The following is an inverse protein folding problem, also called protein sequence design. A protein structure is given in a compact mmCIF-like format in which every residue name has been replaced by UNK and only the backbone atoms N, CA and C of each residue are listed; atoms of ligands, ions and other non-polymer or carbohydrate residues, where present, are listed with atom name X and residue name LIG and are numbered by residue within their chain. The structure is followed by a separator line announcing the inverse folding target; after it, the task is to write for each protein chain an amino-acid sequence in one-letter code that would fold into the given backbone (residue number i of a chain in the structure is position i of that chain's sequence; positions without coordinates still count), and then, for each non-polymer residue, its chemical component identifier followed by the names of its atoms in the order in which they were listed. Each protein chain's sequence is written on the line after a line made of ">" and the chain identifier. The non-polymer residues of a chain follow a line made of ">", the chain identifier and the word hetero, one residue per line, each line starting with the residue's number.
data_IF_489898829837
#
_entry.id   IF_489898829837
#
_cell.length_a   1.000
_cell.length_b   1.000
_cell.length_c   1.000
_cell.angle_alpha   90.00
_cell.angle_beta   90.00
_cell.angle_gamma   90.00
#
_symmetry.space_group_name_H-M   'P 1'
#
loop_
_entity.id
_entity.type
_entity.pdbx_description
1 polymer ?
#
# COMPACT_ATOMS: atom_id res chain seq x y z
N UNK A 1 -12.87 11.89 -23.91
CA UNK A 1 -12.07 11.60 -23.59
C UNK A 1 -10.92 11.79 -24.65
N UNK A 2 -11.15 11.64 -25.60
CA UNK A 2 -10.21 11.29 -27.13
C UNK A 2 -9.62 13.08 -27.35
N UNK A 3 -10.63 13.61 -27.51
CA UNK A 3 -10.59 15.12 -27.53
C UNK A 3 -9.44 15.79 -26.87
N UNK A 4 -9.34 15.34 -25.39
CA UNK A 4 -8.41 15.60 -23.91
C UNK A 4 -7.03 15.14 -24.86
N UNK A 5 -7.35 13.91 -24.67
CA UNK A 5 -5.55 13.32 -25.32
C UNK A 5 -5.14 13.94 -26.94
N UNK A 6 -6.54 13.78 -27.51
CA UNK A 6 -5.67 14.33 -29.14
C UNK A 6 -5.26 15.84 -28.58
N UNK A 7 -5.61 16.24 -28.25
CA UNK A 7 -5.32 17.93 -28.15
C UNK A 7 -4.29 18.36 -27.22
N UNK A 8 -3.53 17.17 -26.60
CA UNK A 8 -2.05 17.44 -25.88
C UNK A 8 -2.69 18.41 -24.74
N UNK A 9 -3.53 18.86 -24.13
CA UNK A 9 -3.92 19.62 -23.28
C UNK A 9 -3.26 19.59 -21.75
N UNK A 10 -3.50 17.66 -21.80
CA UNK A 10 -3.44 17.04 -20.93
C UNK A 10 -2.32 17.22 -19.90
N UNK A 11 -1.25 17.60 -20.70
CA UNK A 11 0.23 17.55 -20.70
C UNK A 11 0.74 18.80 -20.05
N UNK A 12 -0.06 19.97 -20.24
CA UNK A 12 0.00 21.37 -19.95
C UNK A 12 -0.94 21.00 -18.18
N UNK A 13 -1.87 21.06 -18.61
CA UNK A 13 -2.41 20.88 -17.03
C UNK A 13 -1.68 20.27 -15.98
N UNK A 14 -0.95 18.98 -16.11
CA UNK A 14 -0.26 18.38 -15.20
C UNK A 14 1.43 19.01 -15.16
N UNK A 15 1.63 19.96 -16.27
CA UNK A 15 3.04 21.23 -15.85
C UNK A 15 2.54 22.07 -15.20
N UNK A 16 1.28 22.57 -15.14
CA UNK A 16 0.54 23.82 -14.49
C UNK A 16 0.35 23.21 -13.32
N UNK A 17 -0.01 22.41 -13.09
CA UNK A 17 -0.23 21.53 -11.18
C UNK A 17 0.94 21.41 -10.75
N UNK A 18 2.01 20.99 -11.52
CA UNK A 18 3.33 20.75 -10.84
C UNK A 18 4.69 22.34 -10.90
N UNK A 19 3.64 23.43 -11.10
CA UNK A 19 4.76 24.86 -10.62
C UNK A 19 4.30 25.65 -9.96
N UNK A 20 5.38 25.35 -8.39
CA UNK A 20 4.93 26.81 -8.01
C UNK A 20 4.90 27.37 -7.99
N UNK A 21 3.92 28.10 -7.29
CA UNK A 21 3.54 29.91 -7.31
C UNK A 21 4.60 30.58 -6.63
N UNK A 22 5.65 31.39 -7.50
CA UNK A 22 6.69 32.17 -6.93
C UNK A 22 6.09 33.00 -5.48
N UNK A 23 6.54 33.04 -4.47
CA UNK A 23 6.29 33.85 -3.17
C UNK A 23 6.69 35.03 -3.71
N UNK A 24 5.48 35.86 -4.03
CA UNK A 24 5.34 37.74 -4.09
C UNK A 24 5.42 38.70 -4.88
N UNK A 25 3.64 38.43 -5.30
CA UNK A 25 3.19 39.36 -5.83
C UNK A 25 2.35 40.15 -5.21
N UNK A 26 2.85 40.88 -4.23
CA UNK A 26 1.95 42.13 -4.14
C UNK A 26 1.10 42.61 -5.24
N UNK A 27 -0.43 42.25 -5.08
CA UNK A 27 -1.45 43.28 -5.29
C UNK A 27 -2.29 44.00 -3.93
N UNK A 28 -1.44 45.29 -4.21
CA UNK A 28 -2.55 45.84 -3.51
C UNK A 28 -4.03 46.56 -4.03
N UNK A 29 -5.13 46.17 -3.26
CA UNK A 29 -6.33 46.98 -3.57
C UNK A 29 -7.26 47.70 -4.66
N UNK A 30 -8.03 47.11 -4.88
CA UNK A 30 -9.54 47.83 -4.86
C UNK A 30 -10.62 47.19 -5.36
N UNK A 31 -11.51 47.20 -4.70
CA UNK A 31 -13.71 47.16 -5.06
C UNK A 31 -14.04 46.22 -5.19
N UNK A 32 -15.15 45.81 -4.22
CA UNK A 32 -16.77 45.74 -4.58
C UNK A 32 -16.91 44.22 -4.87
N UNK A 33 -18.07 43.57 -4.03
CA UNK A 33 -18.72 42.78 -4.19
C UNK A 33 -18.92 41.38 -3.24
N UNK A 34 -19.25 41.30 -2.18
CA UNK A 34 -19.14 40.04 -1.43
C UNK A 34 -19.83 38.84 -1.68
N UNK A 35 -19.43 37.64 -1.54
CA UNK A 35 -19.99 36.35 -0.88
C UNK A 35 -19.47 35.66 -1.03
N UNK A 36 -19.04 35.22 1.02
CA UNK A 36 -18.28 34.56 1.53
C UNK A 36 -17.99 33.03 0.56
N UNK A 37 -17.44 32.33 0.70
CA UNK A 37 -17.31 31.00 0.68
C UNK A 37 -15.13 30.51 0.91
N UNK A 38 -15.79 30.33 2.50
CA UNK A 38 -14.15 30.15 3.45
C UNK A 38 -13.22 28.78 2.52
N UNK A 39 -12.39 28.85 2.49
CA UNK A 39 -11.34 28.43 2.24
C UNK A 39 -11.37 26.96 3.20
N UNK A 40 -11.67 26.33 1.87
CA UNK A 40 -11.42 24.44 2.14
C UNK A 40 -10.23 23.66 2.82
N UNK A 41 -9.56 24.52 3.46
CA UNK A 41 -8.36 24.16 4.15
C UNK A 41 -8.92 22.48 5.03
N UNK A 42 -8.73 21.33 4.77
CA UNK A 42 -8.48 20.32 5.42
C UNK A 42 -7.67 20.43 6.75
N UNK A 43 -7.96 20.85 7.36
CA UNK A 43 -7.50 20.97 9.00
C UNK A 43 -7.32 19.34 9.57
N UNK A 44 -6.40 18.43 9.30
CA UNK A 44 -6.17 17.22 10.09
C UNK A 44 -6.55 17.79 11.51
N UNK A 45 -7.44 17.23 11.61
CA UNK A 45 -7.86 16.96 13.31
C UNK A 45 -6.61 16.20 14.22
N UNK A 46 -5.57 17.50 14.93
CA UNK A 46 -4.27 17.23 15.86
C UNK A 46 -4.89 15.60 17.01
N UNK A 47 -4.44 14.54 16.44
CA UNK A 47 -5.14 13.18 17.37
C UNK A 47 -4.52 13.58 18.99
N UNK A 48 -5.55 13.81 19.51
CA UNK A 48 -5.43 14.31 20.97
C UNK A 48 -5.40 13.13 21.92
N UNK A 49 -5.32 11.78 21.39
CA UNK A 49 -5.46 10.72 22.04
C UNK A 49 -3.93 9.92 21.89
N UNK A 50 -2.56 10.29 21.17
CA UNK A 50 -1.20 10.47 21.31
C UNK A 50 -0.80 10.34 22.44
N UNK A 51 -1.25 10.56 23.90
CA UNK A 51 -0.78 10.65 25.25
C UNK A 51 0.03 9.50 25.35
N UNK A 52 1.20 9.23 24.85
CA UNK A 52 2.02 8.56 25.07
C UNK A 52 2.19 8.13 26.75
N UNK A 53 1.61 7.40 27.24
CA UNK A 53 2.24 6.91 28.43
C UNK A 53 3.21 6.20 28.62
N UNK A 54 4.71 7.11 28.26
CA UNK A 54 5.97 6.41 29.20
C UNK A 54 6.16 6.31 30.01
N UNK A 55 5.89 4.99 30.77
CA UNK A 55 6.37 4.69 32.09
C UNK A 55 7.62 5.73 32.44
N UNK A 56 8.04 6.55 33.34
CA UNK A 56 9.11 6.87 33.63
C UNK A 56 9.42 5.62 34.82
N UNK A 57 10.68 4.97 34.01
CA UNK A 57 11.58 4.43 34.80
C UNK A 57 12.41 5.52 35.62
N UNK A 58 11.94 5.74 36.80
CA UNK A 58 12.46 6.86 38.42
C UNK A 58 13.97 5.57 38.22
N UNK A 59 15.03 6.29 37.81
CA UNK A 59 16.23 5.89 38.37
C UNK A 59 16.46 6.02 40.25
N UNK A 60 16.62 5.15 40.30
CA UNK A 60 16.69 4.23 41.94
C UNK A 60 17.70 3.01 42.08
N UNK A 61 18.97 3.42 42.48
CA UNK A 61 19.67 2.63 42.87
C UNK A 61 20.53 1.17 42.75
N UNK A 62 21.75 1.70 42.85
CA UNK A 62 22.81 0.88 42.77
C UNK A 62 22.65 -0.42 43.38
N UNK A 63 22.67 -1.88 42.76
CA UNK A 63 23.07 -2.94 43.88
C UNK A 63 23.96 -3.47 43.05
N UNK A 64 25.10 -4.64 43.55
CA UNK A 64 26.17 -4.87 42.71
C UNK A 64 26.28 -6.36 41.88
N UNK A 65 27.36 -6.17 41.11
CA UNK A 65 27.24 -6.92 39.72
C UNK A 65 27.48 -8.42 40.54
N UNK A 66 26.40 -9.27 39.66
CA UNK A 66 26.55 -10.97 39.92
C UNK A 66 27.90 -11.59 39.29
N UNK A 67 28.54 -11.57 40.25
CA UNK A 67 29.71 -12.66 40.10
C UNK A 67 29.47 -14.12 39.23
N UNK A 68 30.72 -14.37 38.76
CA UNK A 68 30.40 -15.22 37.68
C UNK A 68 30.92 -16.42 38.43
N UNK A 69 29.87 -17.38 38.36
CA UNK A 69 30.52 -19.25 38.54
C UNK A 69 30.88 -19.67 37.84
N UNK A 70 32.10 -20.28 37.88
CA UNK A 70 32.78 -21.09 37.51
C UNK A 70 32.05 -22.20 36.79
N UNK A 71 32.34 -23.02 35.60
CA UNK A 71 32.68 -24.35 35.27
C UNK A 71 31.06 -24.95 35.42
N UNK A 72 30.20 -24.89 34.07
CA UNK A 72 29.31 -26.39 33.97
C UNK A 72 30.34 -27.04 32.23
N UNK A 73 30.17 -28.47 32.96
CA UNK A 73 30.76 -29.41 31.97
C UNK A 73 29.60 -29.96 31.18
N UNK A 74 29.37 -30.19 30.15
CA UNK A 74 28.16 -31.11 29.45
C UNK A 74 27.98 -32.53 29.46
N UNK A 75 26.41 -32.07 30.31
CA UNK A 75 25.53 -33.38 30.07
C UNK A 75 24.29 -33.14 29.99
N UNK A 76 23.13 -34.31 29.37
CA UNK A 76 21.91 -34.55 29.73
C UNK A 76 20.99 -33.53 28.12
N UNK A 77 20.82 -34.64 27.07
CA UNK A 77 19.78 -34.40 26.32
C UNK A 77 18.53 -33.99 26.88
N UNK A 78 17.32 -32.70 26.22
CA UNK A 78 17.19 -32.14 27.01
C UNK A 78 16.44 -30.70 26.15
N UNK A 79 15.81 -31.03 24.63
CA UNK A 79 14.78 -30.18 24.36
C UNK A 79 15.24 -29.10 23.89
N UNK A 80 16.21 -28.46 22.55
CA UNK A 80 16.46 -27.70 21.92
C UNK A 80 14.95 -26.79 21.91
N UNK A 81 14.34 -25.85 22.80
CA UNK A 81 13.53 -24.98 21.97
C UNK A 81 14.11 -23.84 21.88
N UNK A 82 14.29 -23.24 20.73
CA UNK A 82 15.01 -22.07 20.59
C UNK A 82 14.54 -21.08 21.37
N UNK A 83 15.46 -20.56 22.35
CA UNK A 83 15.84 -19.69 22.96
C UNK A 83 16.09 -18.24 22.07
N UNK A 84 14.32 -17.57 21.95
CA UNK A 84 14.41 -16.53 21.40
C UNK A 84 15.66 -15.82 21.95
N UNK A 85 16.64 -14.84 21.26
CA UNK A 85 17.70 -13.88 21.95
C UNK A 85 16.70 -12.68 21.71
N UNK A 86 16.38 -12.14 22.75
CA UNK A 86 16.39 -10.92 22.83
C UNK A 86 17.21 -10.07 23.09
N UNK A 87 17.16 -9.00 22.11
CA UNK A 87 18.42 -8.28 22.22
C UNK A 87 17.85 -7.07 22.49
N UNK A 88 18.15 -6.83 23.95
CA UNK A 88 17.61 -5.73 24.71
C UNK A 88 18.47 -4.62 24.00
N UNK A 89 18.10 -3.37 23.57
CA UNK A 89 18.57 -2.31 22.43
C UNK A 89 18.71 -0.95 23.44
N UNK A 90 17.95 -1.12 25.13
CA UNK A 90 18.20 0.35 25.65
C UNK A 90 18.84 1.74 25.60
N UNK A 91 19.80 1.74 24.45
CA UNK A 91 20.28 2.26 24.34
C UNK A 91 20.05 2.64 22.62
N UNK A 92 19.38 2.36 21.72
CA UNK A 92 19.14 3.08 20.70
C UNK A 92 17.95 3.93 20.23
N UNK A 93 18.83 5.42 20.64
CA UNK A 93 18.28 6.55 20.15
C UNK A 93 17.23 6.47 19.19
N UNK A 94 15.61 6.73 19.12
CA UNK A 94 15.30 7.16 18.00
C UNK A 94 15.73 8.18 16.87
N UNK A 95 15.88 7.59 15.44
CA UNK A 95 16.52 8.52 14.43
C UNK A 95 15.35 8.91 13.90
N UNK A 96 15.39 10.61 13.91
CA UNK A 96 14.96 11.44 13.28
C UNK A 96 15.67 11.58 11.48
N UNK A 97 14.80 11.67 10.53
CA UNK A 97 15.53 12.54 9.18
C UNK A 97 15.19 13.89 9.50
N UNK A 98 14.43 13.89 10.30
CA UNK A 98 14.17 15.60 10.66
C UNK A 98 15.10 16.61 11.80
N UNK A 99 15.30 15.76 12.43
CA UNK A 99 16.08 16.22 13.43
C UNK A 99 17.79 15.49 13.37
N UNK A 100 18.85 16.56 12.54
CA UNK A 100 19.82 15.87 12.35
C UNK A 100 20.93 15.62 13.64
N UNK A 101 20.41 16.16 15.10
CA UNK A 101 20.76 16.14 16.01
C UNK A 101 21.18 14.24 16.24
N UNK A 102 19.36 13.74 16.12
CA UNK A 102 19.22 12.22 16.38
C UNK A 102 19.60 11.31 15.68
N UNK A 103 20.53 12.01 14.58
CA UNK A 103 21.06 10.87 13.43
C UNK A 103 22.57 10.24 13.96
N UNK A 104 22.63 8.76 13.63
CA UNK A 104 23.72 8.70 14.34
C UNK A 104 25.32 8.86 13.39
N UNK A 105 26.34 9.56 13.86
CA UNK A 105 27.36 10.03 13.45
C UNK A 105 28.02 8.68 11.96
N UNK A 106 27.61 7.96 12.32
CA UNK A 106 28.22 7.18 11.43
C UNK A 106 27.37 6.42 9.94
N UNK A 107 25.51 7.78 10.09
CA UNK A 107 24.81 7.65 8.86
C UNK A 107 25.73 9.01 8.36
N UNK A 108 26.30 8.92 7.13
CA UNK A 108 26.57 10.05 6.45
C UNK A 108 25.64 11.10 5.89
N UNK A 109 25.10 12.13 6.24
CA UNK A 109 24.05 12.80 6.22
C UNK A 109 23.66 12.92 4.76
N UNK A 110 22.21 11.94 5.04
CA UNK A 110 21.08 12.95 3.96
C UNK A 110 20.48 13.87 3.93
N UNK A 111 20.06 14.33 2.64
CA UNK A 111 19.33 15.61 2.46
C UNK A 111 18.01 15.70 3.66
N UNK A 112 18.04 16.42 4.63
CA UNK A 112 16.11 16.21 5.32
C UNK A 112 15.45 15.59 4.51
N UNK A 113 15.01 14.74 4.39
CA UNK A 113 13.48 14.32 4.20
C UNK A 113 12.62 14.86 4.17
N UNK A 114 11.56 15.80 3.80
CA UNK A 114 10.45 16.61 3.74
C UNK A 114 9.53 15.45 4.38
N UNK A 115 8.71 15.92 5.49
CA UNK A 115 7.68 14.64 6.39
C UNK A 115 6.39 14.96 5.68
N UNK A 116 6.56 15.63 4.19
CA UNK A 116 5.43 14.88 3.30
C UNK A 116 5.80 13.62 2.35
N UNK A 117 4.76 12.94 1.95
CA UNK A 117 5.42 12.23 1.18
C UNK A 117 4.44 12.53 -0.32
N UNK A 118 5.36 11.93 -1.25
CA UNK A 118 4.75 12.59 -2.98
C UNK A 118 4.40 11.18 -3.22
N UNK A 119 3.20 10.93 -4.14
CA UNK A 119 3.33 9.34 -4.54
C UNK A 119 2.03 9.00 -5.93
N UNK A 120 2.60 8.28 -6.97
CA UNK A 120 1.34 8.68 -8.08
C UNK A 120 0.31 7.35 -7.50
N UNK A 121 -0.74 7.81 -8.12
CA UNK A 121 -1.93 7.51 -8.16
C UNK A 121 -2.31 6.62 -9.51
N UNK A 122 -3.19 5.80 -9.54
CA UNK A 122 -3.90 5.73 -10.72
C UNK A 122 -5.51 5.87 -10.30
N UNK A 123 -6.13 6.44 -11.17
CA UNK A 123 -7.61 6.37 -11.32
C UNK A 123 -8.02 5.14 -12.52
N UNK A 124 -8.99 4.56 -11.70
CA UNK A 124 -9.48 3.81 -12.55
C UNK A 124 -11.05 4.68 -12.98
N UNK A 125 -11.66 4.69 -13.73
CA UNK A 125 -13.15 4.56 -14.63
C UNK A 125 -13.48 3.50 -15.16
N UNK A 126 -15.16 3.43 -15.36
CA UNK A 126 -15.83 2.31 -16.17
C UNK A 126 -17.09 3.00 -17.04
N UNK A 127 -17.43 2.18 -18.33
CA UNK A 127 -18.33 2.70 -19.07
C UNK A 127 -19.36 2.64 -18.00
N UNK A 128 -20.26 3.05 -18.57
CA UNK A 128 -21.57 3.10 -17.71
C UNK A 128 -22.25 1.38 -17.34
N UNK A 129 -23.03 1.17 -16.78
CA UNK A 129 -23.82 -0.06 -16.32
C UNK A 129 -23.42 -0.79 -16.06
N UNK A 130 -21.38 -0.70 -15.55
CA UNK A 130 -20.61 -1.82 -15.16
C UNK A 130 -20.30 -1.79 -13.81
N UNK A 131 -20.73 -3.01 -12.86
CA UNK A 131 -21.03 -2.63 -11.26
C UNK A 131 -19.25 -3.02 -10.90
N UNK A 132 -18.49 -3.67 -11.76
CA UNK A 132 -16.98 -3.79 -11.36
C UNK A 132 -16.52 -3.24 -10.31
N UNK A 133 -16.43 -2.03 -10.81
CA UNK A 133 -15.85 -0.64 -10.12
C UNK A 133 -16.12 -0.65 -8.41
N UNK A 134 -17.48 -0.81 -8.63
CA UNK A 134 -18.19 -0.45 -7.26
C UNK A 134 -17.86 -2.13 -6.53
N UNK A 135 -17.84 -3.19 -7.08
CA UNK A 135 -17.08 -4.57 -6.37
C UNK A 135 -15.77 -4.18 -6.24
N UNK A 136 -15.33 -3.95 -6.61
CA UNK A 136 -13.84 -3.33 -6.48
C UNK A 136 -13.58 -2.85 -5.55
N UNK A 137 -14.38 -1.40 -5.65
CA UNK A 137 -14.20 -0.66 -4.29
C UNK A 137 -14.49 -1.57 -3.05
N UNK A 138 -15.33 -2.50 -2.94
CA UNK A 138 -16.05 -2.77 -1.99
C UNK A 138 -15.27 -3.78 -1.39
N UNK A 139 -14.48 -4.52 -2.23
CA UNK A 139 -13.34 -5.47 -1.56
C UNK A 139 -12.25 -4.89 -1.26
N UNK A 140 -11.42 -3.67 -1.55
CA UNK A 140 -10.46 -3.08 -1.06
C UNK A 140 -10.92 -2.29 0.42
N UNK A 141 -12.34 -2.25 0.51
CA UNK A 141 -12.58 -1.49 1.89
C UNK A 141 -12.68 -2.93 3.14
N UNK A 142 -13.00 -4.19 2.40
CA UNK A 142 -13.04 -5.46 3.32
C UNK A 142 -12.06 -5.98 3.68
N UNK A 143 -10.60 -5.85 3.13
CA UNK A 143 -9.52 -6.15 2.82
C UNK A 143 -9.18 -5.45 4.42
N UNK A 144 -8.27 -6.78 4.94
CA UNK A 144 -7.44 -6.43 6.17
C UNK A 144 -6.03 -5.54 5.90
N UNK A 145 -6.01 -4.67 6.89
CA UNK A 145 -5.17 -3.64 6.82
C UNK A 145 -3.26 -3.96 6.12
N UNK A 146 -3.16 -5.33 6.68
CA UNK A 146 -2.10 -5.79 6.58
C UNK A 146 -1.70 -6.43 4.89
N UNK A 147 -3.31 -5.94 4.53
CA UNK A 147 -2.79 -6.18 3.10
C UNK A 147 -2.13 -5.49 1.99
N UNK A 148 -2.19 -4.18 2.87
CA UNK A 148 -1.76 -2.49 2.18
C UNK A 148 -0.29 -2.89 2.49
N UNK A 149 -0.10 -3.20 3.83
CA UNK A 149 1.21 -2.66 4.79
C UNK A 149 2.13 -3.13 4.48
N UNK A 150 3.92 -1.98 4.07
CA UNK A 150 5.03 -3.07 3.79
C UNK A 150 5.49 -2.70 4.94
N UNK A 151 5.73 -4.36 5.59
CA UNK A 151 7.04 -4.58 6.59
C UNK A 151 8.29 -4.72 6.48
N UNK A 152 9.15 -4.88 7.16
CA UNK A 152 10.32 -5.56 7.09
C UNK A 152 10.25 -6.60 7.66
N UNK A 153 11.14 -7.14 6.84
CA UNK A 153 11.50 -8.94 6.75
C UNK A 153 11.12 -9.88 5.62
N UNK A 154 10.73 -10.77 6.22
CA UNK A 154 10.37 -12.46 5.20
C UNK A 154 9.40 -13.13 5.67
N UNK A 155 8.59 -13.37 5.41
CA UNK A 155 7.27 -14.36 4.97
C UNK A 155 7.81 -15.58 4.35
N UNK A 156 7.34 -16.92 5.69
CA UNK A 156 7.83 -17.89 5.43
C UNK A 156 6.41 -18.90 4.34
N UNK A 157 6.48 -18.67 3.49
CA UNK A 157 4.87 -18.96 2.85
C UNK A 157 4.75 -20.87 2.66
N UNK A 158 3.99 -21.15 3.41
CA UNK A 158 3.75 -22.82 3.18
C UNK A 158 3.76 -22.71 1.66
N UNK A 159 4.45 -23.71 0.83
CA UNK A 159 4.47 -24.42 -0.15
C UNK A 159 5.87 -23.74 -1.55
N UNK A 160 5.87 -22.52 -0.84
CA UNK A 160 7.13 -21.66 -1.19
C UNK A 160 8.37 -22.66 -0.08
N UNK A 161 10.10 -22.30 -1.13
CA UNK A 161 11.00 -23.45 -0.57
C UNK A 161 11.74 -22.13 0.21
N UNK A 162 11.69 -20.69 -0.50
CA UNK A 162 12.57 -19.63 -0.19
C UNK A 162 11.50 -18.56 1.15
N UNK A 163 12.46 -17.89 1.60
CA UNK A 163 11.59 -16.35 2.41
C UNK A 163 11.94 -15.77 1.52
N UNK A 164 10.33 -14.87 1.35
CA UNK A 164 9.53 -13.81 0.40
C UNK A 164 9.75 -12.70 1.17
N UNK A 165 9.99 -11.37 0.77
CA UNK A 165 9.78 -10.42 1.22
C UNK A 165 8.22 -10.43 2.17
N UNK A 166 8.52 -9.17 3.19
CA UNK A 166 6.56 -9.07 3.76
C UNK A 166 6.26 -7.77 2.77
N UNK A 167 5.96 -8.02 1.69
CA UNK A 167 5.49 -6.45 0.95
C UNK A 167 3.94 -6.60 1.18
N UNK A 168 3.65 -5.36 1.09
CA UNK A 168 1.39 -5.06 0.48
C UNK A 168 1.63 -5.87 -0.20
N UNK A 169 -0.04 -6.58 -0.41
CA UNK A 169 -0.33 -7.47 -1.05
C UNK A 169 -1.16 -6.81 -2.97
N UNK A 170 -1.82 -5.83 -1.78
CA UNK A 170 -2.58 -4.95 -2.70
C UNK A 170 -2.16 -3.57 -3.08
N UNK A 171 -2.87 -2.48 -3.95
CA UNK A 171 -2.32 -1.49 -3.74
C UNK A 171 -3.15 -0.47 -2.88
N UNK A 172 -2.58 0.52 -2.61
CA UNK A 172 -2.90 1.36 -1.45
C UNK A 172 -4.32 2.09 -1.72
N UNK A 173 -5.60 1.95 -1.32
CA UNK A 173 -6.96 2.21 -1.58
C UNK A 173 -6.95 3.94 -0.94
N UNK A 174 -7.31 4.68 -2.03
CA UNK A 174 -7.26 6.21 -2.01
C UNK A 174 -9.03 6.71 -1.79
N UNK A 175 -9.15 5.82 -2.30
CA UNK A 175 -11.37 5.89 -1.94
C UNK A 175 -12.08 5.30 -3.60
N UNK A 176 -13.13 5.64 -3.05
CA UNK A 176 -14.28 5.18 -4.20
C UNK A 176 -15.01 6.58 -4.58
N UNK A 177 -15.45 7.21 -5.48
CA UNK A 177 -16.01 8.57 -5.53
C UNK A 177 -17.02 8.51 -6.68
N UNK A 178 -18.06 8.93 -6.16
CA UNK A 178 -19.55 8.73 -7.27
C UNK A 178 -19.80 10.34 -7.44
N UNK A 179 -20.31 10.46 -8.46
CA UNK A 179 -20.24 12.19 -9.12
C UNK A 179 -21.87 12.16 -8.23
N UNK A 180 -21.94 13.25 -7.46
CA UNK A 180 -23.55 13.67 -7.45
C UNK A 180 -23.70 14.62 -8.56
N UNK A 181 -25.43 14.07 -8.66
CA UNK A 181 -25.91 15.09 -9.39
C UNK A 181 -27.33 15.90 -9.14
N UNK A 182 -27.33 16.83 -9.04
CA UNK A 182 -28.65 18.33 -8.67
C UNK A 182 -29.76 17.83 -9.19
N UNK A 183 -30.72 17.58 -8.16
CA UNK A 183 -31.70 17.24 -8.12
C UNK A 183 -32.87 18.01 -9.04
N UNK A 184 -32.13 19.22 -9.41
CA UNK A 184 -32.79 20.39 -10.23
C UNK A 184 -32.59 20.16 -11.32
N UNK A 185 -32.53 19.77 -11.91
CA UNK A 185 -31.70 19.68 -13.38
C UNK A 185 -32.94 18.33 -14.06
N UNK A 186 -33.80 17.18 -12.75
CA UNK A 186 -34.66 16.60 -13.72
C UNK A 186 -35.52 17.06 -13.80
N UNK A 187 -36.15 16.76 -15.04
CA UNK A 187 -37.04 17.47 -15.90
C UNK A 187 -38.14 16.17 -14.96
N UNK A 188 -38.67 16.04 -14.16
CA UNK A 188 -40.27 15.60 -14.17
C UNK A 188 -40.78 14.77 -14.78
N UNK A 189 -40.60 14.11 -15.69
CA UNK A 189 -41.46 12.98 -15.90
C UNK A 189 -41.59 11.69 -15.13
N UNK A 190 -42.54 11.81 -15.07
CA UNK A 190 -43.07 10.75 -13.68
C UNK A 190 -43.06 9.31 -14.15
N UNK A 191 -42.44 8.36 -13.33
CA UNK A 191 -42.98 6.70 -13.24
C UNK A 191 -41.96 6.29 -13.87
N UNK A 192 -40.69 5.98 -13.17
CA UNK A 192 -39.95 4.84 -13.01
C UNK A 192 -39.06 4.94 -12.16
N UNK A 193 -39.40 3.62 -11.22
CA UNK A 193 -38.48 3.79 -10.02
C UNK A 193 -37.14 2.76 -10.31
N UNK A 194 -35.83 3.13 -10.49
CA UNK A 194 -35.01 2.59 -10.55
C UNK A 194 -33.76 3.40 -10.36
N UNK A 195 -33.34 3.33 -8.98
CA UNK A 195 -32.46 4.78 -8.38
C UNK A 195 -31.08 4.79 -8.90
N UNK A 196 -30.87 3.50 -9.95
CA UNK A 196 -29.42 3.46 -10.52
C UNK A 196 -29.91 4.39 -12.13
N UNK A 197 -30.97 4.44 -12.38
CA UNK A 197 -31.11 4.86 -13.72
C UNK A 197 -30.86 6.53 -13.94
N UNK A 198 -29.58 6.40 -14.82
CA UNK A 198 -29.22 8.08 -15.37
C UNK A 198 -30.31 8.97 -15.75
N UNK A 199 -30.70 10.00 -15.25
CA UNK A 199 -31.05 10.86 -15.99
C UNK A 199 -31.31 11.26 -17.25
N UNK A 200 -32.08 11.03 -18.30
CA UNK A 200 -32.57 10.93 -19.38
C UNK A 200 -31.84 12.35 -19.98
N UNK A 201 -30.55 12.20 -20.92
CA UNK A 201 -30.03 13.14 -21.34
C UNK A 201 -29.05 14.02 -20.21
N UNK A 202 -28.46 13.45 -19.66
CA UNK A 202 -27.14 13.50 -19.39
C UNK A 202 -25.96 12.86 -19.68
N UNK A 203 -24.95 13.38 -19.45
CA UNK A 203 -23.87 12.79 -20.14
C UNK A 203 -23.41 11.85 -18.88
N UNK A 204 -23.09 10.82 -19.05
CA UNK A 204 -22.26 9.89 -18.58
C UNK A 204 -20.94 10.14 -17.44
N UNK A 205 -21.14 9.98 -16.46
CA UNK A 205 -20.31 10.78 -15.53
C UNK A 205 -19.87 9.48 -14.46
N UNK A 206 -18.74 8.68 -14.64
CA UNK A 206 -18.13 7.49 -14.10
C UNK A 206 -18.11 7.93 -13.12
N UNK A 207 -17.82 6.76 -12.03
CA UNK A 207 -17.49 6.75 -10.77
C UNK A 207 -16.17 6.66 -10.86
N UNK A 208 -15.41 7.02 -9.72
CA UNK A 208 -13.80 6.90 -9.77
C UNK A 208 -13.45 6.23 -8.50
N UNK A 209 -12.36 5.71 -8.93
CA UNK A 209 -11.30 4.86 -8.36
C UNK A 209 -10.25 4.80 -8.05
N UNK A 210 -9.67 5.54 -6.52
CA UNK A 210 -8.02 6.04 -6.52
C UNK A 210 -7.06 4.64 -6.22
N UNK A 211 -6.00 4.45 -6.53
CA UNK A 211 -5.11 3.52 -6.24
C UNK A 211 -3.66 3.56 -6.14
N UNK A 212 -3.08 3.25 -5.65
CA UNK A 212 -1.66 3.03 -5.94
C UNK A 212 -1.04 3.23 -7.21
N UNK A 213 -0.50 3.74 -8.06
CA UNK A 213 0.31 3.38 -9.16
C UNK A 213 1.81 2.60 -9.21
N UNK A 214 1.18 0.97 -9.36
CA UNK A 214 1.53 0.03 -8.95
C UNK A 214 2.84 -0.47 -10.36
N UNK A 215 3.01 0.69 -11.22
CA UNK A 215 3.73 0.53 -12.24
C UNK A 215 3.27 -0.24 -13.84
N UNK A 216 3.82 -1.34 -14.13
CA UNK A 216 3.56 -2.11 -15.33
C UNK A 216 3.06 -3.56 -15.13
N UNK A 217 2.58 -3.68 -16.27
CA UNK A 217 2.02 -5.54 -16.28
C UNK A 217 3.34 -6.12 -16.13
N UNK A 218 3.30 -7.84 -15.69
CA UNK A 218 4.17 -8.10 -15.20
C UNK A 218 4.71 -9.05 -16.51
N UNK A 219 6.03 -9.53 -16.74
CA UNK A 219 6.69 -10.31 -17.54
C UNK A 219 7.34 -11.12 -16.82
N UNK A 220 6.82 -12.47 -16.89
CA UNK A 220 7.29 -13.87 -16.37
C UNK A 220 8.53 -14.42 -16.68
N UNK A 221 8.63 -13.64 -18.00
CA UNK A 221 10.15 -13.72 -18.77
C UNK A 221 11.50 -13.37 -18.43
N UNK A 222 11.21 -11.89 -18.17
CA UNK A 222 12.21 -11.08 -17.59
C UNK A 222 12.82 -11.19 -16.34
N UNK A 223 11.78 -12.00 -15.32
CA UNK A 223 12.04 -12.17 -13.86
C UNK A 223 13.03 -13.22 -13.44
N UNK A 224 13.79 -12.68 -12.37
CA UNK A 224 14.67 -13.93 -11.41
C UNK A 224 13.51 -15.03 -11.25
N UNK A 225 14.44 -15.75 -10.19
CA UNK A 225 13.39 -16.84 -9.76
C UNK A 225 12.94 -16.42 -8.38
N UNK A 226 13.55 -15.59 -7.71
CA UNK A 226 13.56 -14.95 -6.38
C UNK A 226 12.23 -14.05 -6.44
N UNK A 227 12.15 -12.68 -7.92
CA UNK A 227 10.89 -11.98 -8.27
C UNK A 227 9.71 -13.08 -8.36
N UNK A 228 9.64 -14.00 -9.14
CA UNK A 228 8.69 -15.34 -9.32
C UNK A 228 8.18 -15.67 -8.34
N UNK A 229 8.87 -16.35 -7.37
CA UNK A 229 8.85 -16.44 -6.06
C UNK A 229 7.86 -15.52 -5.24
N UNK A 230 8.56 -14.32 -5.29
CA UNK A 230 7.65 -13.03 -4.24
C UNK A 230 6.11 -13.09 -5.45
N UNK A 231 6.26 -12.93 -6.55
CA UNK A 231 4.85 -12.95 -7.45
C UNK A 231 3.71 -13.50 -6.75
N UNK A 232 4.78 -15.06 -6.96
CA UNK A 232 3.26 -16.38 -6.55
C UNK A 232 3.16 -16.23 -5.14
N UNK A 233 3.58 -15.57 -4.09
CA UNK A 233 3.75 -15.30 -2.84
C UNK A 233 2.56 -14.15 -2.54
N UNK A 234 2.05 -13.73 -3.78
CA UNK A 234 1.39 -12.52 -3.31
C UNK A 234 -0.76 -13.25 -3.41
N UNK A 235 -0.35 -14.17 -4.37
CA UNK A 235 -1.77 -14.51 -4.08
C UNK A 235 -1.55 -15.88 -3.11
N UNK A 236 -0.64 -16.50 -2.62
CA UNK A 236 -0.79 -17.67 -1.82
C UNK A 236 -0.91 -16.97 -0.41
N UNK A 237 -0.58 -15.66 -0.32
CA UNK A 237 -0.84 -14.82 1.07
C UNK A 237 -2.28 -14.15 1.37
N UNK A 238 -2.65 -13.99 0.13
CA UNK A 238 -4.08 -13.46 -0.35
C UNK A 238 -5.00 -14.75 0.37
N UNK A 239 -4.79 -15.73 -0.25
CA UNK A 239 -5.39 -17.57 0.17
C UNK A 239 -5.64 -17.92 1.27
N UNK A 240 -4.58 -16.98 1.68
CA UNK A 240 -3.94 -17.87 3.35
C UNK A 240 -4.64 -16.75 4.25
N UNK A 241 -5.22 -15.64 3.95
CA UNK A 241 -5.58 -14.73 4.46
C UNK A 241 -7.32 -14.67 4.19
N UNK A 242 -7.95 -15.62 3.55
CA UNK A 242 -9.29 -16.32 3.51
C UNK A 242 -9.95 -15.02 2.59
N UNK A 243 -9.10 -15.26 1.29
CA UNK A 243 -9.50 -14.46 -0.25
C UNK A 243 -9.20 -15.17 -0.88
N UNK A 244 -10.02 -15.74 -2.03
CA UNK A 244 -9.92 -16.11 -3.18
C UNK A 244 -9.99 -14.79 -4.33
N UNK A 245 -9.02 -14.59 -5.20
CA UNK A 245 -8.91 -13.78 -6.21
C UNK A 245 -10.17 -13.77 -7.40
N UNK A 246 -10.25 -14.89 -8.02
CA UNK A 246 -10.91 -15.81 -8.88
C UNK A 246 -10.40 -15.10 -10.17
N UNK A 247 -9.58 -14.47 -10.91
CA UNK A 247 -8.94 -14.18 -11.74
C UNK A 247 -7.32 -13.69 -12.01
N UNK A 248 -6.92 -15.18 -11.41
CA UNK A 248 -5.41 -14.73 -11.34
C UNK A 248 -5.01 -15.17 -12.54
N UNK A 249 -4.04 -14.03 -13.03
CA UNK A 249 -3.15 -13.92 -14.28
C UNK A 249 -2.20 -12.83 -14.32
N UNK A 250 -1.42 -13.02 -15.21
CA UNK A 250 -0.15 -12.35 -15.56
C UNK A 250 -0.28 -10.58 -15.64
N UNK A 251 -1.49 -9.90 -16.46
CA UNK A 251 -1.95 -8.92 -16.74
C UNK A 251 -2.44 -8.27 -14.80
N UNK A 252 -3.18 -9.38 -14.05
CA UNK A 252 -3.87 -8.68 -13.13
C UNK A 252 -2.65 -8.87 -11.50
N UNK A 253 -0.73 -8.97 -12.14
CA UNK A 253 0.17 -8.45 -11.54
C UNK A 253 0.69 -7.10 -11.97
N UNK A 254 1.13 -6.37 -11.11
CA UNK A 254 1.62 -4.96 -11.44
C UNK A 254 3.12 -5.48 -10.70
N UNK A 255 4.31 -4.65 -11.71
CA UNK A 255 5.56 -4.47 -11.09
C UNK A 255 6.06 -2.95 -11.22
N UNK A 256 7.05 -2.75 -9.95
CA UNK A 256 7.14 -0.94 -10.29
C UNK A 256 8.22 -1.26 -9.82
N UNK A 257 9.50 -0.41 -10.11
CA UNK A 257 10.72 -0.25 -9.48
C UNK A 257 10.52 0.59 -8.00
N UNK A 258 11.39 -0.26 -7.25
CA UNK A 258 11.25 0.75 -6.07
C UNK A 258 12.27 2.03 -6.30
N UNK A 259 11.85 3.31 -6.13
CA UNK A 259 12.23 4.14 -6.54
C UNK A 259 13.79 4.61 -5.31
N UNK A 260 14.96 4.51 -5.93
CA UNK A 260 15.94 5.01 -5.31
C UNK A 260 16.49 5.82 -4.31
N UNK A 261 15.38 6.66 -4.30
CA UNK A 261 14.76 7.62 -2.82
C UNK A 261 13.77 6.76 -1.94
N UNK A 262 13.57 6.07 -1.88
CA UNK A 262 12.93 5.43 -0.69
C UNK A 262 14.01 4.37 0.14
N UNK A 263 14.76 4.70 -0.51
CA UNK A 263 16.45 4.31 0.46
C UNK A 263 16.25 5.45 1.60
N UNK A 264 14.90 5.14 2.62
CA UNK A 264 15.23 4.94 3.93
C UNK A 264 16.08 4.29 4.67
N UNK A 265 16.29 4.60 5.96
CA UNK A 265 17.11 3.99 6.39
C UNK A 265 17.09 2.05 6.58
N UNK A 266 16.29 1.92 6.31
CA UNK A 266 15.79 -0.11 5.87
C UNK A 266 17.28 -0.66 4.80
N UNK A 267 17.36 0.56 3.79
CA UNK A 267 18.25 -0.07 3.21
C UNK A 267 19.63 -0.28 2.81
N UNK A 268 20.42 -0.14 4.62
CA UNK A 268 21.45 -0.19 4.93
C UNK A 268 21.97 -1.58 5.35
N UNK A 269 20.93 -2.25 5.28
CA UNK A 269 21.33 -4.17 5.69
C UNK A 269 20.69 -4.91 5.02
N UNK A 270 19.77 -4.84 4.08
CA UNK A 270 19.27 -5.70 2.67
C UNK A 270 20.04 -5.30 1.59
N UNK A 271 20.26 -6.12 0.51
CA UNK A 271 20.70 -6.44 -0.84
C UNK A 271 19.07 -5.40 -1.56
N UNK A 272 20.09 -4.65 -2.27
CA UNK A 272 19.14 -3.62 -2.83
C UNK A 272 18.10 -4.23 -3.76
N UNK A 273 16.59 -4.26 -3.06
CA UNK A 273 15.47 -4.69 -4.08
C UNK A 273 15.25 -3.37 -5.08
N UNK A 274 15.49 -3.95 -6.04
CA UNK A 274 14.98 -3.25 -7.54
C UNK A 274 13.36 -3.18 -7.86
N UNK A 275 12.47 -4.05 -7.51
CA UNK A 275 11.35 -4.37 -7.63
C UNK A 275 10.51 -4.46 -6.12
N UNK A 276 9.17 -3.98 -6.68
CA UNK A 276 7.93 -3.94 -6.11
C UNK A 276 6.57 -4.87 -6.83
N UNK A 277 6.28 -5.61 -6.41
CA UNK A 277 5.12 -6.47 -6.85
C UNK A 277 3.62 -6.21 -6.09
N UNK A 278 2.49 -6.31 -6.87
CA UNK A 278 0.74 -5.60 -6.72
C UNK A 278 0.15 -6.97 -7.26
N UNK A 279 -1.32 -7.37 -6.46
CA UNK A 279 -2.02 -7.80 -7.27
C UNK A 279 -3.22 -6.73 -7.49
N UNK A 280 -3.68 -6.72 -8.19
CA UNK A 280 -4.95 -6.02 -8.95
C UNK A 280 -5.97 -6.55 -9.65
N UNK A 281 -7.36 -5.85 -9.95
CA UNK A 281 -8.17 -6.65 -10.81
C UNK A 281 -9.35 -7.02 -9.27
N UNK A 282 -9.83 -6.50 -8.46
CA UNK A 282 -10.39 -7.75 -7.39
C UNK A 282 -11.71 -7.75 -7.73
N UNK A 283 -12.27 -7.02 -8.61
CA UNK A 283 -13.68 -6.78 -8.86
C UNK A 283 -14.99 -7.91 -8.51
N UNK A 284 -14.20 -9.21 -9.04
CA UNK A 284 -14.69 -10.43 -8.82
C UNK A 284 -14.35 -11.30 -7.28
N UNK A 285 -12.91 -10.74 -6.90
CA UNK A 285 -12.19 -11.31 -5.45
C UNK A 285 -13.53 -11.88 -4.64
N UNK A 286 -13.58 -12.23 -3.72
CA UNK A 286 -14.30 -13.04 -2.67
C UNK A 286 -13.89 -13.38 -1.24
N UNK A 287 -14.32 -13.13 -0.26
CA UNK A 287 -13.97 -13.71 0.75
C UNK A 287 -14.72 -14.96 1.07
N UNK A 288 -13.81 -16.10 1.37
CA UNK A 288 -14.21 -17.60 1.99
C UNK A 288 -13.67 -18.15 3.36
N UNK A 289 -14.85 -18.07 3.53
CA UNK A 289 -15.20 -18.68 5.18
C UNK A 289 -13.96 -19.53 5.63
N UNK A 290 -13.48 -20.06 6.39
CA UNK A 290 -12.46 -20.99 6.74
C UNK A 290 -12.89 -22.42 6.44
N UNK A 291 -12.49 -23.17 5.77
CA UNK A 291 -12.46 -24.32 5.04
C UNK A 291 -11.98 -24.66 4.20
N UNK A 292 -11.08 -25.89 4.51
CA UNK A 292 -9.71 -25.97 3.15
C UNK A 292 -10.35 -26.59 1.88
N UNK A 293 -10.92 -25.25 1.02
CA UNK A 293 -11.42 -25.84 -0.08
C UNK A 293 -10.51 -26.02 -0.68
N UNK A 294 -11.01 -26.69 -2.03
CA UNK A 294 -10.30 -27.21 -3.23
C UNK A 294 -9.48 -25.97 -4.51
N UNK A 295 -10.16 -24.93 -4.41
CA UNK A 295 -9.98 -23.42 -4.66
C UNK A 295 -8.96 -22.79 -4.46
N UNK A 296 -8.70 -22.57 -3.30
CA UNK A 296 -7.40 -22.03 -2.84
C UNK A 296 -5.89 -22.98 -3.70
N UNK A 297 -6.01 -24.21 -3.30
CA UNK A 297 -5.22 -24.96 -4.00
C UNK A 297 -5.22 -24.81 -5.37
N UNK A 298 -6.21 -24.53 -6.30
CA UNK A 298 -6.45 -24.35 -7.56
C UNK A 298 -5.71 -22.68 -8.34
N UNK A 299 -5.88 -21.97 -7.18
CA UNK A 299 -5.57 -20.83 -7.56
C UNK A 299 -4.24 -20.92 -7.52
N UNK A 300 -3.36 -21.20 -6.57
CA UNK A 300 -2.21 -21.16 -6.07
C UNK A 300 -1.53 -22.14 -6.98
N UNK A 301 -2.00 -23.53 -7.62
CA UNK A 301 -1.28 -24.21 -9.19
C UNK A 301 -1.14 -22.58 -10.01
N UNK A 302 -2.68 -21.82 -10.27
CA UNK A 302 -2.38 -20.93 -11.25
C UNK A 302 -1.36 -20.18 -11.26
N UNK A 303 -1.48 -19.65 -9.79
CA UNK A 303 -0.10 -18.74 -9.54
C UNK A 303 1.64 -18.92 -10.16
N UNK A 304 1.12 -20.36 -9.34
CA UNK A 304 3.04 -21.17 -9.64
C UNK A 304 3.01 -21.17 -11.38
N UNK A 305 1.95 -21.87 -12.06
CA UNK A 305 2.19 -21.91 -13.49
C UNK A 305 2.36 -20.33 -14.04
N UNK A 306 1.74 -19.82 -13.77
CA UNK A 306 1.93 -18.43 -14.71
C UNK A 306 3.53 -17.87 -13.80
N UNK A 307 3.81 -18.63 -12.78
CA UNK A 307 5.17 -17.68 -12.45
C UNK A 307 6.35 -18.86 -12.71
N UNK A 308 5.96 -19.56 -13.53
CA UNK A 308 7.07 -20.69 -14.16
C UNK A 308 8.08 -21.55 -13.11
N UNK A 309 7.20 -21.74 -11.92
CA UNK A 309 8.13 -22.38 -10.84
C UNK A 309 7.95 -23.88 -10.89
N UNK A 310 9.34 -24.33 -12.32
CA UNK A 310 9.45 -25.90 -12.10
C UNK A 310 9.60 -26.93 -11.16
N UNK A 311 10.40 -26.44 -10.30
CA UNK A 311 10.41 -27.23 -8.87
C UNK A 311 9.44 -27.33 -8.16
N UNK A 312 8.39 -27.25 -8.02
CA UNK A 312 7.06 -27.10 -6.89
C UNK A 312 6.69 -28.32 -6.87
N UNK A 313 6.73 -29.57 -5.88
CA UNK A 313 6.11 -30.92 -5.57
C UNK A 313 5.25 -30.91 -6.33
N UNK A 314 4.32 -31.88 -7.14
CA UNK A 314 2.89 -32.03 -7.08
C UNK A 314 1.96 -32.52 -5.65
N UNK A 315 0.94 -31.86 -5.46
CA UNK A 315 0.54 -31.89 -4.52
C UNK A 315 -0.12 -34.00 -4.22
#
# INVERSE_FOLDING_TARGET
>A
MDALKRSGMWQSMLAEAGRRVPEGSNIDNSSDGGTNNEDYEMSVPLDRNEEFIIPQCTDSESKPSPQLAPNLSPSGAGGDTPRAIRVDCPHVKWQSASDPSTICKHCHSTPATPRTATFQVAAKLLPQYDPHLKWEAKNYQKFPEHFFQNWNGYNLVPQLCNPVPVNAIVPQFYGYYVPEWDETDTVADDDYTDHDAYPYGKSYQSPILLLEHCGTQLDPTALSEDEREECASLVLRFNHAGWLHESVAERNMLMQKVPASATTAQCMLTPRRELSFRLIDFGWSREEERGGSTEFTTEGRIAKDMCKLDWWPPY
#
